data_IF_354428845049
#
_entry.id   IF_354428845049
#
_cell.length_a   1.000
_cell.length_b   1.000
_cell.length_c   1.000
_cell.angle_alpha   90.00
_cell.angle_beta   90.00
_cell.angle_gamma   90.00
#
_symmetry.space_group_name_H-M   'P 1'
#
loop_
_entity.id
_entity.type
_entity.pdbx_description
1 polymer ?
#
# COMPACT_ATOMS: atom_id res chain seq x y z
N UNK A 1 -23.05 18.61 0.28
CA UNK A 1 -22.99 17.58 -0.89
C UNK A 1 -21.39 17.99 -1.11
N UNK A 2 -20.85 18.66 -0.54
CA UNK A 2 -19.32 19.63 -1.07
C UNK A 2 -18.38 18.73 -0.68
N UNK A 3 -18.02 17.80 0.22
CA UNK A 3 -16.66 16.92 0.40
C UNK A 3 -16.68 15.66 0.30
N UNK A 4 -17.49 15.13 -0.57
CA UNK A 4 -17.25 13.74 -0.66
C UNK A 4 -16.11 13.07 -1.44
N UNK A 5 -15.58 14.17 -2.14
CA UNK A 5 -14.39 13.79 -2.39
C UNK A 5 -13.45 13.96 -1.61
N UNK A 6 -13.14 14.67 -0.60
CA UNK A 6 -12.46 14.35 0.81
C UNK A 6 -12.82 13.24 1.74
N UNK A 7 -14.25 12.74 1.81
CA UNK A 7 -14.24 11.74 2.17
C UNK A 7 -13.83 10.13 1.91
N UNK A 8 -14.05 10.66 0.64
CA UNK A 8 -13.53 9.27 -0.22
C UNK A 8 -12.15 8.72 0.29
N UNK A 9 -11.09 9.86 -0.16
CA UNK A 9 -9.55 9.99 0.47
C UNK A 9 -9.28 9.89 1.51
N UNK A 10 -10.19 9.86 2.67
CA UNK A 10 -10.17 9.71 3.94
C UNK A 10 -10.02 8.91 4.21
N UNK A 11 -10.77 7.90 3.56
CA UNK A 11 -11.12 6.52 3.82
C UNK A 11 -10.28 5.49 2.88
N UNK A 12 -9.95 5.85 1.82
CA UNK A 12 -9.15 4.75 0.84
C UNK A 12 -7.73 5.03 0.78
N UNK A 13 -7.33 6.13 1.34
CA UNK A 13 -5.38 5.92 2.46
C UNK A 13 -5.37 4.94 3.13
N UNK A 14 -5.76 5.07 4.25
CA UNK A 14 -5.71 4.35 5.43
C UNK A 14 -5.93 2.71 5.41
N UNK A 15 -7.42 2.63 4.22
CA UNK A 15 -7.86 1.07 4.11
C UNK A 15 -6.67 0.84 2.85
N UNK A 16 -5.71 1.42 2.17
CA UNK A 16 -4.68 1.18 1.31
C UNK A 16 -3.08 0.53 2.29
N UNK A 17 -2.80 1.64 3.09
CA UNK A 17 -1.97 1.34 4.31
C UNK A 17 -2.24 0.39 4.78
N UNK A 18 -3.25 0.02 5.85
CA UNK A 18 -3.56 -1.19 6.23
C UNK A 18 -2.86 -2.65 5.38
N UNK A 19 -3.64 -2.42 3.75
CA UNK A 19 -3.31 -3.36 2.95
C UNK A 19 -1.84 -3.96 3.02
N UNK A 20 -1.23 -2.60 2.53
CA UNK A 20 0.06 -2.77 2.34
C UNK A 20 0.72 -3.63 3.72
N UNK A 21 0.33 -2.94 4.97
CA UNK A 21 0.99 -3.72 6.20
C UNK A 21 0.36 -4.99 6.23
N UNK A 22 -0.92 -5.82 6.36
CA UNK A 22 -1.13 -6.97 6.05
C UNK A 22 -0.12 -7.35 4.69
N UNK A 23 0.24 -7.10 3.75
CA UNK A 23 0.88 -7.74 2.86
C UNK A 23 2.71 -7.97 3.34
N UNK A 24 3.02 -7.08 4.34
CA UNK A 24 3.87 -7.30 4.91
C UNK A 24 4.13 -8.35 6.02
N UNK A 25 3.07 -8.23 6.77
CA UNK A 25 2.50 -9.62 7.78
C UNK A 25 2.89 -10.59 7.10
N UNK A 26 1.70 -11.06 5.53
CA UNK A 26 1.44 -12.17 5.36
C UNK A 26 2.86 -12.97 4.21
N UNK A 27 3.75 -11.60 4.07
CA UNK A 27 5.53 -12.43 3.56
C UNK A 27 5.67 -13.24 4.93
N UNK A 28 5.91 -13.05 5.80
CA UNK A 28 6.24 -14.08 7.05
C UNK A 28 5.99 -15.35 6.94
N UNK A 29 4.15 -15.19 6.90
CA UNK A 29 3.07 -16.25 7.00
C UNK A 29 2.93 -16.84 5.74
N UNK A 30 3.19 -16.70 4.72
CA UNK A 30 2.76 -17.08 3.50
C UNK A 30 3.92 -16.30 2.38
N UNK A 31 4.80 -17.34 2.29
CA UNK A 31 5.89 -16.36 1.96
C UNK A 31 6.02 -16.28 0.66
N UNK A 32 5.63 -17.78 0.14
CA UNK A 32 5.35 -17.70 -1.49
C UNK A 32 4.15 -17.27 -1.90
N UNK A 33 3.27 -16.67 -0.76
CA UNK A 33 2.30 -15.49 -1.58
C UNK A 33 1.21 -16.37 -2.77
N UNK A 34 0.90 -17.67 -2.05
CA UNK A 34 0.12 -19.13 -2.62
C UNK A 34 -1.28 -18.85 -2.18
N UNK A 35 -1.85 -18.26 -1.18
CA UNK A 35 -2.87 -18.12 -0.26
C UNK A 35 -3.83 -17.27 -1.62
N UNK A 36 -5.07 -17.75 -1.42
CA UNK A 36 -6.09 -17.00 -2.40
C UNK A 36 -6.30 -15.60 -1.47
N UNK A 37 -6.21 -15.25 -0.59
CA UNK A 37 -5.75 -13.93 0.22
C UNK A 37 -4.68 -13.29 0.08
N UNK A 38 -3.50 -13.83 0.38
CA UNK A 38 -2.09 -13.10 -0.29
C UNK A 38 -2.47 -12.74 -1.94
N UNK A 39 -2.87 -13.42 -2.95
CA UNK A 39 -3.36 -13.14 -4.16
C UNK A 39 -4.43 -11.46 -3.97
N UNK A 40 -5.13 -11.73 -3.35
CA UNK A 40 -6.40 -10.98 -3.62
C UNK A 40 -5.34 -9.47 -3.07
N UNK A 41 -4.39 -9.39 -1.88
CA UNK A 41 -4.33 -8.49 -1.39
C UNK A 41 -3.23 -7.75 -2.47
N UNK A 42 -2.19 -8.70 -3.18
CA UNK A 42 -1.35 -8.64 -4.21
C UNK A 42 -1.99 -7.81 -5.57
N UNK A 43 -3.72 -8.29 -5.81
CA UNK A 43 -4.21 -7.00 -6.95
C UNK A 43 -4.60 -5.81 -6.28
N UNK A 44 -4.72 -5.99 -5.12
CA UNK A 44 -5.03 -3.94 -4.35
C UNK A 44 -3.97 -3.55 -4.44
N UNK A 45 -2.42 -4.39 -4.18
CA UNK A 45 -1.57 -2.99 -3.64
C UNK A 45 -0.64 -3.27 -4.54
N UNK A 46 -0.45 -3.91 -5.66
CA UNK A 46 0.87 -3.91 -6.77
C UNK A 46 0.52 -2.43 -7.31
N UNK A 47 -0.51 -2.29 -8.00
CA UNK A 47 -1.12 -1.14 -8.55
C UNK A 47 0.04 0.31 -7.66
N UNK A 48 0.45 0.30 -6.28
CA UNK A 48 0.79 1.05 -5.87
C UNK A 48 2.56 0.99 -5.88
N UNK A 49 2.79 -0.71 -5.53
CA UNK A 49 4.29 -1.23 -5.32
C UNK A 49 5.04 -1.54 -6.31
N UNK A 50 4.23 -2.23 -7.70
CA UNK A 50 5.33 -2.19 -8.77
C UNK A 50 5.89 -1.14 -9.48
N UNK A 51 5.04 0.26 -9.56
CA UNK A 51 5.98 1.38 -9.81
C UNK A 51 7.09 1.46 -9.10
N UNK A 52 7.18 1.11 -7.77
CA UNK A 52 8.19 1.40 -7.25
C UNK A 52 9.45 0.54 -6.95
N UNK A 53 8.86 -0.58 -7.24
CA UNK A 53 9.82 -1.67 -7.07
C UNK A 53 10.12 -1.40 -8.81
N UNK A 54 10.38 -0.79 -10.19
CA UNK A 54 11.10 -0.46 -11.23
C UNK A 54 11.65 0.63 -10.91
N UNK A 55 12.03 1.41 -9.78
CA UNK A 55 12.58 2.52 -9.11
C UNK A 55 13.70 1.74 -8.32
N UNK A 56 13.08 1.12 -7.40
CA UNK A 56 14.30 0.38 -6.42
C UNK A 56 13.86 -1.06 -6.34
N UNK A 57 14.63 -1.89 -7.19
CA UNK A 57 13.93 -3.12 -7.31
C UNK A 57 14.41 -3.84 -5.96
N UNK A 58 13.68 -4.95 -6.08
CA UNK A 58 13.68 -5.86 -4.99
C UNK A 58 14.91 -6.80 -4.77
N UNK A 59 15.86 -6.64 -3.44
CA UNK A 59 17.26 -7.16 -3.88
C UNK A 59 17.07 -8.64 -2.71
N UNK A 60 17.14 -9.77 -3.44
CA UNK A 60 16.48 -11.27 -2.92
C UNK A 60 15.22 -11.28 -2.76
N UNK A 61 15.24 -12.11 -1.65
CA UNK A 61 13.65 -11.80 -0.82
C UNK A 61 13.05 -11.06 -0.22
N UNK A 62 14.12 -9.91 -0.12
CA UNK A 62 13.77 -8.31 0.24
C UNK A 62 13.26 -7.55 -0.49
N UNK A 63 11.57 -7.09 0.06
CA UNK A 63 11.22 -6.11 -0.89
C UNK A 63 10.91 -5.03 -0.20
N UNK A 64 11.47 -3.52 -0.37
CA UNK A 64 11.53 -2.42 0.64
C UNK A 64 10.04 -1.49 0.18
N UNK A 65 9.89 -2.17 -1.00
CA UNK A 65 8.80 -1.57 -1.65
C UNK A 65 7.57 -0.90 -0.76
N UNK A 66 7.04 -1.82 -0.23
CA UNK A 66 5.90 -1.68 0.86
C UNK A 66 6.30 -0.42 1.99
N UNK A 67 7.37 -0.55 2.29
CA UNK A 67 7.56 0.29 3.49
C UNK A 67 7.80 1.56 2.67
N UNK A 68 8.31 1.88 1.26
CA UNK A 68 8.46 3.09 0.84
C UNK A 68 6.78 3.68 0.37
N UNK A 69 6.28 2.54 0.15
CA UNK A 69 4.71 2.81 0.10
C UNK A 69 3.79 3.17 0.93
N UNK A 70 3.97 3.12 2.27
CA UNK A 70 3.52 3.20 3.52
C UNK A 70 3.90 4.78 3.49
N UNK A 71 4.86 5.23 3.42
CA UNK A 71 5.73 6.36 3.85
C UNK A 71 5.21 7.63 2.74
N UNK A 72 4.85 6.75 1.70
CA UNK A 72 4.62 7.65 0.74
C UNK A 72 2.70 8.44 0.55
N UNK A 73 2.29 7.15 1.14
CA UNK A 73 0.79 7.58 1.70
C UNK A 73 0.49 8.19 3.14
N UNK A 74 1.47 8.12 3.93
CA UNK A 74 1.18 8.83 5.35
C UNK A 74 1.59 10.22 4.58
N UNK A 75 2.45 10.72 4.01
CA UNK A 75 2.94 11.79 3.45
C UNK A 75 1.47 12.63 2.49
N UNK A 76 0.86 12.19 1.49
CA UNK A 76 -0.18 11.97 0.72
C UNK A 76 -1.12 11.94 1.49
N UNK A 77 -1.59 11.76 3.15
CA UNK A 77 -2.66 11.92 3.82
C UNK A 77 -2.36 13.05 4.58
N UNK A 78 -1.04 13.34 4.73
CA UNK A 78 -0.72 14.60 5.51
C UNK A 78 -1.10 16.26 4.80
N UNK A 79 -0.42 15.67 3.22
CA UNK A 79 -0.97 16.81 2.89
C UNK A 79 -2.06 16.99 2.65
N UNK A 80 -3.21 16.20 2.07
CA UNK A 80 -4.35 16.19 1.61
C UNK A 80 -5.28 16.16 3.26
N UNK A 81 -4.59 16.24 4.31
CA UNK A 81 -5.60 16.40 5.22
C UNK A 81 -5.20 17.91 5.51
N UNK A 82 -4.42 18.88 5.14
CA UNK A 82 -3.49 20.25 5.60
C UNK A 82 -4.38 21.15 4.53
N UNK A 83 -4.94 20.62 3.40
CA UNK A 83 -5.42 21.59 2.09
C UNK A 83 -6.82 21.41 2.32
N UNK A 84 -7.22 20.24 2.70
CA UNK A 84 -9.02 19.92 2.88
C UNK A 84 -9.48 20.63 3.91
#
# INVERSE_FOLDING_TARGET
MGNFISQFFLLLIPILEIAIFVRIIMSWFDPQGQSRFALILREITDPILLPIRRVIPSVGMFDLSPLIALLLLQVLQTVFQSVS
#
